data_IF_579001585155
#
_entry.id   IF_579001585155
#
_cell.length_a   1.000
_cell.length_b   1.000
_cell.length_c   1.000
_cell.angle_alpha   90.00
_cell.angle_beta   90.00
_cell.angle_gamma   90.00
#
_symmetry.space_group_name_H-M   'P 1'
#
loop_
_entity.id
_entity.type
_entity.pdbx_description
1 polymer ?
#
# COMPACT_ATOMS: atom_id res chain seq x y z
N UNK A 1 15.54 14.89 -7.36
CA UNK A 1 16.16 13.64 -7.44
C UNK A 1 15.34 12.41 -7.49
N UNK A 2 15.15 12.00 -5.58
CA UNK A 2 14.59 11.02 -5.06
C UNK A 2 12.79 10.65 -5.66
N UNK A 3 11.82 11.61 -6.15
CA UNK A 3 10.86 11.81 -6.60
C UNK A 3 10.75 10.46 -7.56
N UNK A 4 11.83 10.50 -8.69
CA UNK A 4 11.64 9.45 -9.55
C UNK A 4 11.79 7.67 -9.42
N UNK A 5 12.64 8.03 -8.32
CA UNK A 5 12.73 6.34 -7.68
C UNK A 5 12.19 5.55 -6.80
N UNK A 6 10.72 6.93 -6.19
CA UNK A 6 9.82 6.40 -5.42
C UNK A 6 8.44 5.60 -5.96
N UNK A 7 8.48 5.29 -7.32
CA UNK A 7 7.57 4.33 -7.97
C UNK A 7 7.79 2.85 -7.65
N UNK A 8 9.02 2.68 -7.30
CA UNK A 8 9.65 0.86 -7.17
C UNK A 8 9.64 0.85 -5.81
N UNK A 9 9.51 -0.46 -5.31
CA UNK A 9 9.72 -0.89 -3.91
C UNK A 9 10.22 -2.49 -4.43
N UNK A 10 10.75 -2.98 -3.63
CA UNK A 10 12.11 -2.28 -2.47
C UNK A 10 12.93 -1.04 -3.34
N UNK A 11 13.49 -0.17 -2.79
CA UNK A 11 14.05 0.86 -3.35
C UNK A 11 15.67 0.20 -3.89
N UNK A 12 16.17 0.85 -4.41
CA UNK A 12 17.48 0.58 -5.30
C UNK A 12 18.75 0.97 -4.41
N UNK A 13 19.69 0.00 -3.54
CA UNK A 13 20.43 0.61 -3.05
C UNK A 13 21.38 1.73 -3.28
N UNK A 14 21.72 2.61 -2.58
CA UNK A 14 22.24 4.15 -3.32
C UNK A 14 23.33 4.32 -2.24
N UNK A 15 24.77 4.20 -2.56
CA UNK A 15 25.53 5.09 -1.41
C UNK A 15 25.66 6.17 -0.92
N UNK A 16 25.77 7.26 -2.41
CA UNK A 16 25.83 8.33 -2.32
C UNK A 16 24.73 9.41 -2.80
N UNK A 17 24.05 10.12 -2.60
CA UNK A 17 23.12 11.29 -2.94
C UNK A 17 23.01 12.62 -2.61
N UNK A 18 22.99 13.84 -3.94
CA UNK A 18 22.55 14.81 -3.45
C UNK A 18 21.41 15.21 -3.44
N UNK A 19 21.09 16.07 -2.34
CA UNK A 19 19.60 16.56 -2.00
C UNK A 19 19.67 17.72 -2.72
N UNK A 20 18.39 17.95 -3.37
CA UNK A 20 17.85 19.31 -3.56
C UNK A 20 16.51 19.30 -2.97
N UNK A 21 16.08 21.19 -2.76
CA UNK A 21 15.18 21.57 -1.76
C UNK A 21 13.75 21.24 -1.66
N UNK A 22 13.87 20.87 -2.74
CA UNK A 22 12.15 19.97 -3.57
C UNK A 22 12.08 18.81 -3.19
N UNK A 23 13.42 17.24 -2.88
CA UNK A 23 14.00 16.17 -2.13
C UNK A 23 12.80 16.67 -0.50
N UNK A 24 13.18 17.68 -0.13
CA UNK A 24 13.19 17.97 1.27
C UNK A 24 11.26 18.24 1.38
N UNK A 25 10.76 18.13 0.44
CA UNK A 25 9.03 18.49 0.81
C UNK A 25 8.56 16.51 0.47
N UNK A 26 9.72 15.53 0.69
CA UNK A 26 9.23 14.70 0.87
C UNK A 26 8.86 14.46 2.34
N UNK A 27 7.68 13.96 3.08
CA UNK A 27 7.72 13.74 4.29
C UNK A 27 8.41 12.54 5.06
N UNK A 28 8.54 11.82 3.95
CA UNK A 28 8.80 10.29 4.60
C UNK A 28 10.39 10.04 3.44
N UNK A 29 10.94 11.51 3.52
CA UNK A 29 12.52 11.68 2.82
C UNK A 29 13.22 10.62 4.32
N UNK A 30 13.80 10.66 5.50
CA UNK A 30 14.47 10.15 6.21
C UNK A 30 14.42 8.66 6.29
N UNK A 31 12.87 8.47 6.44
CA UNK A 31 13.06 6.47 6.33
C UNK A 31 13.36 6.17 5.11
N UNK A 32 12.83 6.91 3.78
CA UNK A 32 13.41 6.50 2.30
C UNK A 32 14.52 6.03 1.72
N UNK A 33 15.79 7.07 2.88
CA UNK A 33 17.16 7.04 2.65
C UNK A 33 17.35 5.92 3.29
N UNK A 34 16.91 6.20 4.18
CA UNK A 34 17.63 4.59 5.06
C UNK A 34 17.34 3.71 4.31
N UNK A 35 15.79 3.26 3.60
CA UNK A 35 15.54 2.31 3.02
C UNK A 35 16.79 1.93 1.77
N UNK A 36 17.25 3.02 1.52
CA UNK A 36 17.88 2.67 0.27
C UNK A 36 19.06 2.63 0.50
N UNK A 37 19.34 2.40 1.71
CA UNK A 37 20.91 2.21 2.29
C UNK A 37 21.80 3.15 2.42
N UNK A 38 21.19 4.45 2.18
CA UNK A 38 22.45 5.73 1.37
C UNK A 38 22.99 6.05 3.09
N UNK A 39 24.71 6.13 2.59
CA UNK A 39 25.60 6.85 3.53
C UNK A 39 26.07 7.73 3.34
N UNK A 40 26.30 8.13 2.58
CA UNK A 40 26.93 9.69 2.52
C UNK A 40 25.90 10.63 1.34
N UNK A 41 24.81 11.42 2.64
CA UNK A 41 23.99 12.23 1.92
C UNK A 41 24.01 13.49 1.73
N UNK A 42 24.48 14.50 1.26
CA UNK A 42 24.98 15.76 0.70
C UNK A 42 23.80 16.86 0.33
N UNK A 43 24.15 17.51 1.28
CA UNK A 43 22.32 18.85 0.99
C UNK A 43 23.27 20.29 1.03
N UNK A 44 23.01 21.75 0.85
CA UNK A 44 23.32 22.93 0.80
C UNK A 44 24.23 23.15 2.21
N UNK A 45 23.65 22.50 3.15
CA UNK A 45 23.80 22.92 4.65
C UNK A 45 24.11 21.75 5.46
N UNK A 46 25.11 21.73 6.73
CA UNK A 46 24.91 20.67 7.44
C UNK A 46 23.83 20.30 8.09
N UNK A 47 22.83 19.70 8.07
CA UNK A 47 21.62 19.04 8.89
C UNK A 47 21.32 17.94 9.34
N UNK A 48 20.58 17.92 10.02
CA UNK A 48 19.83 16.76 10.59
C UNK A 48 18.05 17.08 10.76
N UNK A 49 18.20 16.11 9.17
CA UNK A 49 16.77 16.12 8.93
C UNK A 49 15.58 14.58 9.57
N UNK A 50 14.55 15.37 10.25
CA UNK A 50 14.05 14.74 10.86
C UNK A 50 12.26 14.18 10.22
N UNK A 51 11.99 12.68 9.78
CA UNK A 51 10.42 12.37 9.48
C UNK A 51 9.86 12.09 10.27
N UNK A 52 8.51 12.31 10.10
CA UNK A 52 7.12 12.00 11.42
C UNK A 52 7.08 11.04 11.93
N UNK A 53 8.10 9.79 11.28
CA UNK A 53 8.12 7.94 11.66
C UNK A 53 9.08 8.26 12.90
N UNK A 54 9.87 9.00 13.18
CA UNK A 54 10.87 9.35 13.99
C UNK A 54 12.19 9.00 13.23
N UNK A 55 12.18 8.78 11.79
CA UNK A 55 13.77 8.39 11.43
C UNK A 55 14.76 10.01 11.28
N UNK A 56 16.10 9.96 10.96
CA UNK A 56 16.28 10.85 10.91
C UNK A 56 17.69 10.38 10.20
N UNK A 57 17.92 11.99 9.76
CA UNK A 57 19.50 11.64 8.61
C UNK A 57 19.89 12.69 8.91
N UNK A 58 21.15 12.65 8.43
CA UNK A 58 22.55 14.06 8.79
C UNK A 58 23.09 14.19 7.29
N UNK A 59 22.76 15.13 7.07
CA UNK A 59 23.60 16.03 5.87
C UNK A 59 24.55 16.11 5.66
N UNK A 60 25.31 16.12 4.30
CA UNK A 60 27.05 17.00 4.24
C UNK A 60 26.84 17.99 3.75
N UNK A 61 26.71 19.44 4.50
CA UNK A 61 26.76 20.72 3.85
C UNK A 61 28.14 21.19 3.14
N UNK A 62 28.07 21.42 1.53
CA UNK A 62 28.74 21.91 0.67
C UNK A 62 29.29 23.39 1.06
N UNK A 63 28.72 24.43 2.29
CA UNK A 63 29.11 25.42 2.37
C UNK A 63 29.71 25.55 3.60
N UNK A 64 30.65 26.12 3.98
CA UNK A 64 32.02 26.28 5.11
C UNK A 64 30.59 27.12 5.85
N UNK A 65 29.58 26.86 6.55
CA UNK A 65 28.86 27.32 7.48
C UNK A 65 28.92 25.70 8.36
N UNK A 66 29.97 26.14 9.64
CA UNK A 66 29.39 25.12 10.64
C UNK A 66 28.01 25.18 11.50
N UNK A 67 26.98 25.89 10.93
CA UNK A 67 26.15 25.75 11.60
C UNK A 67 24.71 24.41 10.95
N UNK A 68 24.82 23.81 12.35
CA UNK A 68 23.68 22.36 11.96
C UNK A 68 22.92 23.14 12.36
N UNK A 69 21.73 22.75 11.10
CA UNK A 69 20.08 23.13 10.96
C UNK A 69 19.26 21.72 11.18
N UNK A 70 18.30 22.14 12.30
CA UNK A 70 17.38 21.19 12.20
C UNK A 70 16.19 21.42 11.81
N UNK A 71 15.97 20.22 10.39
CA UNK A 71 14.47 20.11 9.80
C UNK A 71 13.84 19.32 9.63
N UNK A 72 12.32 19.51 9.68
CA UNK A 72 11.58 18.59 10.11
C UNK A 72 10.62 18.92 8.22
N UNK A 73 10.53 17.21 7.78
CA UNK A 73 9.98 17.37 6.76
C UNK A 73 8.30 17.61 6.76
N UNK A 74 7.34 17.58 5.94
CA UNK A 74 7.77 17.99 4.63
C UNK A 74 8.31 19.35 4.86
N UNK A 75 9.23 20.20 4.58
CA UNK A 75 9.06 21.63 4.37
C UNK A 75 8.01 22.42 3.91
N UNK A 76 7.67 22.28 2.20
CA UNK A 76 6.37 22.60 1.61
C UNK A 76 5.28 21.46 1.49
N UNK A 77 4.06 21.53 1.74
CA UNK A 77 3.03 20.81 1.12
C UNK A 77 2.64 20.87 0.13
N UNK A 78 3.57 19.97 -0.93
CA UNK A 78 2.85 19.63 -2.28
C UNK A 78 2.35 18.33 -2.64
N UNK A 79 1.87 17.76 -3.49
CA UNK A 79 0.94 16.59 -4.02
C UNK A 79 2.36 16.11 -4.61
N UNK A 80 3.09 15.08 -4.54
CA UNK A 80 4.17 14.00 -5.00
C UNK A 80 3.45 13.32 -5.94
N UNK A 81 3.11 12.89 -7.21
CA UNK A 81 2.81 12.30 -7.52
C UNK A 81 3.34 10.43 -7.55
N UNK A 82 2.58 9.73 -6.66
CA UNK A 82 2.97 8.26 -6.52
C UNK A 82 1.99 7.43 -6.86
N UNK A 83 2.56 5.33 -6.89
CA UNK A 83 0.96 5.03 -6.77
C UNK A 83 2.05 3.54 -5.60
N UNK A 84 1.44 2.65 -5.09
CA UNK A 84 1.26 1.64 -4.66
C UNK A 84 2.13 0.66 -5.73
N UNK A 85 3.31 -0.20 -5.18
CA UNK A 85 4.22 -1.16 -6.08
C UNK A 85 3.14 -1.86 -6.59
N UNK A 86 3.68 -2.91 -7.82
CA UNK A 86 2.57 -3.89 -7.87
C UNK A 86 3.58 -5.37 -7.60
N UNK A 87 2.98 -5.91 -7.12
CA UNK A 87 3.68 -7.23 -6.68
C UNK A 87 3.50 -8.45 -7.64
N UNK A 88 4.63 -9.41 -7.79
CA UNK A 88 4.88 -10.24 -8.38
C UNK A 88 3.74 -11.23 -7.78
N UNK A 89 2.82 -11.11 -8.87
CA UNK A 89 1.80 -12.68 -8.41
C UNK A 89 2.47 -14.15 -8.37
N UNK A 90 3.71 -14.06 -9.02
CA UNK A 90 4.36 -15.62 -8.90
C UNK A 90 4.59 -15.70 -7.30
N UNK A 91 5.30 -14.87 -6.59
CA UNK A 91 5.50 -14.91 -5.51
C UNK A 91 3.91 -15.77 -4.51
N UNK A 92 3.32 -15.05 -4.93
CA UNK A 92 2.08 -15.68 -4.09
C UNK A 92 1.39 -16.95 -4.50
N UNK A 93 1.42 -17.25 -5.76
CA UNK A 93 1.42 -18.40 -6.70
C UNK A 93 2.13 -19.40 -5.42
N UNK A 94 3.23 -19.01 -5.85
CA UNK A 94 4.47 -19.95 -5.22
C UNK A 94 3.64 -20.43 -3.66
N UNK A 95 3.66 -19.64 -2.84
CA UNK A 95 3.17 -19.99 -1.25
C UNK A 95 2.23 -20.52 -1.41
N UNK A 96 1.29 -20.37 -2.15
CA UNK A 96 -0.21 -21.22 -2.08
C UNK A 96 -0.01 -22.09 -2.35
N UNK A 97 0.31 -22.46 -3.66
CA UNK A 97 1.13 -24.05 -3.62
C UNK A 97 1.64 -24.51 -2.64
N UNK A 98 2.67 -24.50 -1.85
CA UNK A 98 3.73 -24.68 -1.04
C UNK A 98 2.96 -24.89 0.36
N UNK A 99 1.69 -24.31 0.93
CA UNK A 99 0.71 -24.60 1.54
C UNK A 99 -0.47 -24.75 2.10
N UNK A 100 -0.58 -24.80 0.90
CA UNK A 100 -2.48 -25.32 0.47
C UNK A 100 -2.43 -26.96 -0.17
N UNK A 101 -3.21 -27.18 0.23
CA UNK A 101 -4.19 -28.56 -0.51
C UNK A 101 -4.41 -28.55 -1.97
N UNK A 102 -4.21 -28.30 -2.89
CA UNK A 102 -4.39 -28.58 -3.88
C UNK A 102 -4.48 -29.56 -5.24
N UNK A 103 -5.11 -29.39 -6.40
CA UNK A 103 -5.53 -30.35 -7.26
C UNK A 103 -5.47 -29.58 -8.59
N UNK A 104 -4.98 -30.11 -9.91
CA UNK A 104 -5.28 -29.96 -11.04
C UNK A 104 -6.48 -29.22 -11.46
N UNK A 105 -6.18 -27.71 -12.21
CA UNK A 105 -7.49 -26.79 -12.30
C UNK A 105 -7.71 -25.35 -12.38
N UNK A 106 -8.57 -25.03 -12.87
CA UNK A 106 -8.67 -23.19 -12.66
C UNK A 106 -9.30 -23.17 -10.99
N UNK A 107 -7.95 -21.69 -10.25
CA UNK A 107 -8.28 -21.42 -9.24
C UNK A 107 -8.08 -19.71 -9.28
N UNK A 108 -8.53 -18.96 -8.30
CA UNK A 108 -7.95 -17.25 -8.14
C UNK A 108 -8.17 -17.57 -7.11
N UNK A 109 -6.95 -16.26 -6.49
CA UNK A 109 -6.27 -15.94 -5.49
C UNK A 109 -6.93 -14.45 -5.46
N UNK A 110 -7.15 -13.79 -3.96
CA UNK A 110 -7.23 -12.37 -3.74
C UNK A 110 -5.87 -11.91 -3.63
N UNK A 111 -4.80 -11.72 -4.24
CA UNK A 111 -3.57 -10.70 -3.16
C UNK A 111 -4.07 -10.11 -1.89
N UNK A 112 -5.37 -9.16 -1.94
CA UNK A 112 -5.39 -7.93 -1.25
C UNK A 112 -5.34 -8.79 0.16
N UNK A 113 -5.16 -8.64 1.57
CA UNK A 113 -5.10 -8.62 2.75
C UNK A 113 -6.43 -8.38 3.26
N UNK A 114 -7.85 -7.86 2.62
CA UNK A 114 -8.76 -6.96 2.79
C UNK A 114 -9.41 -7.73 1.64
N UNK A 115 -11.30 -7.88 1.97
CA UNK A 115 -11.80 -8.15 1.35
C UNK A 115 -12.15 -7.37 0.16
N UNK A 116 -12.40 -7.30 -1.21
CA UNK A 116 -12.55 -6.89 -2.15
C UNK A 116 -13.79 -7.19 -3.13
N UNK A 117 -14.36 -6.28 -3.58
CA UNK A 117 -15.13 -6.49 -5.20
C UNK A 117 -14.44 -5.96 -6.34
N UNK A 118 -14.30 -6.93 -7.15
CA UNK A 118 -13.54 -6.80 -8.47
C UNK A 118 -14.90 -6.79 -10.06
N UNK A 119 -14.53 -6.41 -11.03
CA UNK A 119 -15.65 -6.49 -11.93
C UNK A 119 -14.57 -7.12 -13.03
N UNK A 120 -14.95 -8.15 -13.07
CA UNK A 120 -14.40 -9.22 -14.26
C UNK A 120 -15.54 -10.18 -15.00
N UNK A 121 -14.82 -10.07 -16.29
CA UNK A 121 -15.79 -10.49 -17.56
C UNK A 121 -17.28 -10.16 -17.60
N UNK A 122 -18.01 -8.64 -17.08
CA UNK A 122 -19.01 -8.50 -17.44
C UNK A 122 -19.68 -9.02 -15.48
N UNK A 123 -19.01 -8.92 -14.63
CA UNK A 123 -19.39 -9.63 -13.17
C UNK A 123 -18.82 -8.78 -11.67
N UNK A 124 -19.52 -8.87 -11.29
CA UNK A 124 -19.20 -8.39 -9.73
C UNK A 124 -18.56 -9.25 -8.86
N UNK A 125 -17.13 -9.64 -8.61
CA UNK A 125 -16.96 -10.96 -8.26
C UNK A 125 -16.24 -10.52 -6.66
N UNK A 126 -17.11 -10.84 -5.81
CA UNK A 126 -16.76 -10.40 -4.36
C UNK A 126 -15.47 -11.98 -3.67
N UNK A 127 -14.23 -11.20 -3.15
CA UNK A 127 -13.48 -12.34 -2.65
C UNK A 127 -13.11 -12.03 -1.56
N UNK A 128 -12.91 -12.59 -0.33
CA UNK A 128 -12.88 -12.26 1.04
C UNK A 128 -10.86 -12.07 1.16
N UNK A 129 -10.66 -11.48 2.15
CA UNK A 129 -9.04 -11.04 2.64
C UNK A 129 -8.02 -12.49 2.24
N UNK A 130 -7.10 -12.14 1.39
CA UNK A 130 -6.16 -13.20 1.13
C UNK A 130 -7.03 -14.99 0.28
N UNK A 131 -8.17 -14.80 -0.09
CA UNK A 131 -8.74 -15.96 -0.32
C UNK A 131 -7.93 -16.48 -1.83
N UNK A 132 -8.06 -17.90 -1.22
CA UNK A 132 -7.54 -18.84 -2.91
C UNK A 132 -8.76 -19.99 -2.64
N UNK A 133 -9.70 -19.71 -4.13
CA UNK A 133 -10.60 -20.31 -3.78
C UNK A 133 -10.46 -20.76 -5.62
N UNK A 134 -11.35 -21.81 -5.93
CA UNK A 134 -11.89 -22.32 -7.46
C UNK A 134 -13.57 -21.54 -7.47
N UNK A 135 -14.39 -21.31 -6.26
CA UNK A 135 -15.24 -20.91 -6.81
C UNK A 135 -15.35 -19.34 -6.37
N UNK A 136 -15.97 -18.30 -7.51
CA UNK A 136 -16.21 -16.79 -7.83
C UNK A 136 -17.43 -16.57 -6.91
N UNK A 137 -17.39 -16.16 -6.30
CA UNK A 137 -18.76 -15.49 -5.56
C UNK A 137 -19.46 -14.18 -6.31
N UNK A 138 -20.19 -14.45 -7.25
CA UNK A 138 -21.24 -13.35 -8.12
C UNK A 138 -21.93 -12.65 -7.53
N UNK A 139 -21.59 -11.60 -7.58
CA UNK A 139 -22.75 -10.46 -6.67
C UNK A 139 -23.63 -10.10 -8.08
N UNK A 140 -25.48 -10.45 -7.70
CA UNK A 140 -26.15 -9.70 -8.33
C UNK A 140 -26.20 -7.92 -8.22
N UNK A 141 -25.68 -7.00 -9.19
CA UNK A 141 -25.54 -6.05 -9.49
C UNK A 141 -25.71 -5.28 -8.35
N UNK A 142 -24.65 -4.92 -7.49
CA UNK A 142 -23.91 -4.36 -6.71
C UNK A 142 -24.29 -2.93 -6.43
N UNK A 143 -25.29 -2.32 -5.79
CA UNK A 143 -25.08 -1.04 -5.48
C UNK A 143 -23.94 -0.22 -5.44
N UNK A 144 -22.59 -0.46 -5.96
CA UNK A 144 -21.10 -0.59 -5.81
C UNK A 144 -21.53 1.03 -6.00
N UNK A 145 -21.13 2.11 -4.90
CA UNK A 145 -20.98 3.58 -5.68
C UNK A 145 -19.94 3.95 -6.17
N UNK A 146 -19.60 2.68 -6.54
CA UNK A 146 -17.93 3.08 -7.76
C UNK A 146 -18.71 3.07 -9.24
N UNK A 147 -18.22 3.90 -9.81
CA UNK A 147 -18.40 4.24 -11.10
C UNK A 147 -16.93 4.22 -12.06
N UNK A 148 -17.28 3.46 -12.86
CA UNK A 148 -16.03 3.34 -14.12
C UNK A 148 -15.95 4.07 -15.22
N UNK A 149 -14.98 4.68 -15.47
CA UNK A 149 -14.47 6.06 -16.25
C UNK A 149 -13.65 5.59 -16.85
N UNK A 150 -13.07 5.87 -18.37
CA UNK A 150 -11.86 5.73 -19.27
C UNK A 150 -12.03 7.04 -19.44
N UNK A 151 -10.28 7.79 -19.49
CA UNK A 151 -10.19 9.33 -20.06
C UNK A 151 -10.68 10.18 -18.99
N UNK A 152 -11.56 11.37 -19.77
CA UNK A 152 -11.57 12.80 -19.35
C UNK A 152 -12.89 12.49 -18.70
N UNK A 153 -12.94 13.01 -17.18
CA UNK A 153 -14.27 12.89 -15.99
C UNK A 153 -14.49 14.28 -15.90
N UNK A 154 -15.65 14.45 -16.10
CA UNK A 154 -15.86 15.95 -15.37
C UNK A 154 -17.10 15.53 -14.18
N UNK A 155 -17.64 16.34 -13.02
CA UNK A 155 -17.74 16.03 -11.70
C UNK A 155 -18.13 17.55 -11.45
N UNK A 156 -19.33 17.62 -11.08
CA UNK A 156 -19.76 18.78 -10.62
C UNK A 156 -20.39 18.30 -8.95
N UNK A 157 -19.76 19.20 -8.02
CA UNK A 157 -19.73 18.76 -6.41
C UNK A 157 -20.39 19.87 -5.99
N UNK A 158 -20.76 21.14 -6.47
CA UNK A 158 -20.94 22.05 -5.39
C UNK A 158 -20.14 22.84 -4.29
N UNK A 159 -19.12 22.22 -4.09
CA UNK A 159 -18.18 22.81 -2.92
C UNK A 159 -17.47 23.41 -3.33
N UNK A 160 -17.36 24.38 -2.68
CA UNK A 160 -16.66 26.12 -2.77
C UNK A 160 -15.75 26.05 -2.21
N UNK A 161 -14.76 25.33 -1.32
CA UNK A 161 -13.85 25.52 -0.39
C UNK A 161 -13.91 23.74 0.53
N UNK A 162 -13.51 22.58 -0.64
CA UNK A 162 -13.79 21.36 0.14
C UNK A 162 -12.09 21.50 0.86
N UNK A 163 -11.76 19.82 1.10
CA UNK A 163 -10.98 19.56 1.63
C UNK A 163 -10.77 18.07 1.24
N UNK A 164 -8.95 18.33 1.14
CA UNK A 164 -8.35 17.53 0.01
C UNK A 164 -7.79 16.76 0.47
N UNK A 165 -8.02 14.92 0.56
CA UNK A 165 -7.21 14.36 1.10
C UNK A 165 -6.55 13.13 -0.26
N UNK A 166 -5.22 13.15 -0.18
CA UNK A 166 -4.34 12.53 -1.47
C UNK A 166 -3.05 11.40 -1.17
N UNK A 167 -2.97 10.55 -1.99
CA UNK A 167 -1.35 9.99 -1.69
C UNK A 167 -0.86 10.60 -2.25
N UNK A 168 0.27 10.72 -1.14
CA UNK A 168 1.84 11.23 -1.42
C UNK A 168 2.45 9.74 -1.17
N UNK A 169 3.98 9.71 -1.65
CA UNK A 169 4.95 8.88 -1.14
C UNK A 169 4.84 8.38 -0.08
N UNK A 170 4.28 7.05 0.34
CA UNK A 170 3.93 6.36 1.26
C UNK A 170 3.35 7.04 2.59
N UNK A 171 2.40 7.86 2.09
CA UNK A 171 1.31 8.69 3.46
C UNK A 171 0.10 9.53 2.40
N UNK A 172 -0.85 9.83 3.34
CA UNK A 172 -2.06 10.44 3.17
C UNK A 172 -1.92 11.79 3.67
N UNK A 173 -1.58 12.55 2.63
CA UNK A 173 -2.30 14.52 3.40
C UNK A 173 -3.16 14.77 2.98
N UNK A 174 -3.11 15.60 3.83
CA UNK A 174 -4.42 16.64 3.58
C UNK A 174 -4.09 18.34 3.07
N UNK A 175 -5.45 18.77 2.45
CA UNK A 175 -5.00 19.82 1.90
C UNK A 175 -5.92 21.25 1.97
N UNK A 176 -5.97 22.13 1.87
CA UNK A 176 -7.20 23.14 1.75
C UNK A 176 -6.98 23.99 0.65
N UNK A 177 -6.11 23.64 -0.31
CA UNK A 177 -5.69 24.11 -1.67
C UNK A 177 -5.95 22.86 -2.54
N UNK A 178 -6.13 23.40 -3.50
CA UNK A 178 -6.51 22.38 -4.61
C UNK A 178 -5.25 21.74 -4.89
N UNK A 179 -4.90 20.59 -5.16
CA UNK A 179 -3.67 19.37 -5.46
C UNK A 179 -4.45 19.26 -6.93
N UNK A 180 -3.14 19.21 -7.60
CA UNK A 180 -2.83 19.29 -9.63
C UNK A 180 -2.67 17.36 -9.76
N UNK A 181 -2.01 16.61 -9.06
CA UNK A 181 -1.92 15.41 -9.34
C UNK A 181 -1.99 14.64 -8.25
N UNK A 182 -2.48 13.11 -8.54
CA UNK A 182 -1.67 11.91 -7.53
C UNK A 182 -2.86 11.17 -7.97
N UNK A 183 -2.63 9.86 -7.64
CA UNK A 183 -2.86 8.28 -8.05
C UNK A 183 -4.69 8.18 -7.01
N UNK A 184 -4.41 9.14 -5.80
CA UNK A 184 -5.70 8.56 -5.22
C UNK A 184 -6.54 9.57 -4.37
N UNK A 185 -7.24 10.42 -4.67
CA UNK A 185 -8.14 11.65 -3.87
C UNK A 185 -9.07 11.27 -3.68
N UNK A 186 -9.34 11.82 -2.22
CA UNK A 186 -10.82 11.91 -2.25
C UNK A 186 -10.92 13.64 -1.62
N UNK A 187 -12.32 14.30 -2.21
CA UNK A 187 -12.70 15.86 -2.33
C UNK A 187 -13.37 15.50 -1.55
N UNK A 188 -13.44 16.25 -0.33
CA UNK A 188 -14.89 16.34 0.66
C UNK A 188 -14.87 17.75 1.71
N UNK A 189 -16.70 17.48 1.23
CA UNK A 189 -17.46 18.57 1.72
C UNK A 189 -18.94 17.93 3.05
N UNK A 190 -19.69 18.16 2.68
CA UNK A 190 -20.97 17.48 3.32
C UNK A 190 -20.47 15.91 3.25
N UNK A 191 -20.15 15.25 1.85
CA UNK A 191 -20.14 13.96 1.44
C UNK A 191 -18.37 13.71 0.96
N UNK A 192 -17.98 13.04 0.73
CA UNK A 192 -16.90 12.55 -0.10
C UNK A 192 -16.75 12.27 -1.76
N UNK A 193 -15.81 12.62 -2.28
CA UNK A 193 -15.80 11.86 -3.33
C UNK A 193 -14.41 11.96 -3.89
N UNK A 194 -14.74 10.02 -3.43
CA UNK A 194 -13.26 9.48 -3.71
C UNK A 194 -12.87 9.06 -5.41
N UNK A 195 -11.79 9.44 -5.77
CA UNK A 195 -10.92 9.17 -7.21
C UNK A 195 -10.17 8.31 -7.20
N UNK A 196 -9.63 7.22 -7.40
CA UNK A 196 -8.46 6.13 -7.88
C UNK A 196 -8.23 5.73 -9.37
N UNK A 197 -6.96 5.33 -9.43
CA UNK A 197 -6.49 5.15 -10.56
C UNK A 197 -5.55 4.20 -10.38
N UNK A 198 -5.12 3.46 -11.53
CA UNK A 198 -3.96 2.78 -11.15
C UNK A 198 -2.49 3.31 -11.85
N UNK A 199 -2.90 4.77 -12.03
CA UNK A 199 -1.77 5.84 -12.08
C UNK A 199 -2.07 7.17 -12.09
N UNK A 200 -1.27 7.65 -11.29
CA UNK A 200 -1.16 9.25 -11.29
C UNK A 200 -2.30 9.97 -12.39
N UNK A 201 -3.39 10.66 -11.80
CA UNK A 201 -4.10 11.21 -12.91
C UNK A 201 -3.72 12.68 -12.61
N UNK A 202 -4.03 13.82 -13.75
CA UNK A 202 -4.33 15.37 -13.53
C UNK A 202 -5.39 15.77 -12.80
N UNK A 203 -5.82 16.93 -12.21
CA UNK A 203 -6.94 17.20 -11.72
C UNK A 203 -7.18 19.03 -11.58
N UNK A 204 -8.24 19.27 -11.92
CA UNK A 204 -7.95 20.67 -12.03
C UNK A 204 -9.46 20.93 -11.12
N UNK A 205 -9.67 21.81 -10.38
CA UNK A 205 -10.96 22.10 -8.87
C UNK A 205 -11.16 23.66 -9.35
N UNK A 206 -12.24 23.81 -9.60
CA UNK A 206 -12.65 25.11 -10.04
C UNK A 206 -14.35 25.37 -9.15
N UNK A 207 -14.30 26.00 -8.53
CA UNK A 207 -15.72 26.44 -7.69
C UNK A 207 -16.65 25.17 -7.51
N UNK A 208 -16.37 24.22 -7.17
CA UNK A 208 -17.25 23.01 -7.26
C UNK A 208 -17.44 21.70 -8.66
N UNK A 209 -16.13 22.29 -9.46
CA UNK A 209 -16.53 21.31 -10.49
C UNK A 209 -14.51 21.10 -11.00
N UNK A 210 -14.76 19.80 -10.90
CA UNK A 210 -13.61 18.73 -11.12
C UNK A 210 -13.19 18.47 -12.25
N UNK A 211 -12.59 18.90 -13.07
CA UNK A 211 -12.12 17.99 -14.20
C UNK A 211 -10.88 16.98 -13.84
N UNK A 212 -10.78 15.38 -14.45
CA UNK A 212 -10.07 14.57 -14.17
C UNK A 212 -9.77 14.21 -15.40
N UNK A 213 -8.43 14.02 -15.41
CA UNK A 213 -7.64 13.26 -16.79
C UNK A 213 -6.45 12.24 -16.27
N UNK A 214 -7.01 11.07 -16.66
CA UNK A 214 -5.65 10.28 -16.36
C UNK A 214 -6.68 8.54 -17.27
N UNK A 215 -6.05 7.35 -17.24
CA UNK A 215 -6.57 6.12 -17.56
C UNK A 215 -6.90 5.72 -15.81
N UNK A 216 -7.92 4.70 -16.64
CA UNK A 216 -8.51 3.60 -15.63
C UNK A 216 -8.98 4.63 -14.13
N UNK A 217 -10.28 5.69 -14.64
CA UNK A 217 -10.74 6.52 -13.24
C UNK A 217 -11.77 6.00 -12.87
N UNK A 218 -11.38 5.64 -11.12
CA UNK A 218 -12.64 4.96 -10.51
C UNK A 218 -13.41 6.16 -9.15
N UNK A 219 -14.51 6.11 -9.75
CA UNK A 219 -14.93 6.72 -8.66
C UNK A 219 -15.73 7.25 -7.63
N UNK A 220 -15.93 7.39 -6.48
CA UNK A 220 -17.09 6.50 -5.19
C UNK A 220 -17.58 7.95 -4.77
N UNK A 221 -18.46 7.90 -4.48
CA UNK A 221 -19.43 8.85 -4.01
C UNK A 221 -19.64 7.74 -1.70
N UNK A 222 -19.11 8.69 -1.08
CA UNK A 222 -18.67 8.37 0.48
C UNK A 222 -19.18 9.32 0.82
N UNK A 223 -19.52 8.70 2.36
CA UNK A 223 -19.79 10.07 3.30
C UNK A 223 -18.94 10.80 4.47
N UNK A 224 -17.74 9.89 4.30
CA UNK A 224 -16.58 10.71 4.82
C UNK A 224 -15.59 9.61 3.66
N UNK A 225 -13.90 10.50 3.91
CA UNK A 225 -12.82 9.67 3.31
C UNK A 225 -12.35 8.61 3.61
N UNK A 226 -13.02 8.49 4.77
CA UNK A 226 -12.23 7.19 5.70
C UNK A 226 -13.01 5.82 6.04
N UNK A 227 -14.19 5.79 5.18
CA UNK A 227 -15.29 5.16 5.40
C UNK A 227 -14.79 3.75 4.77
N UNK A 228 -14.30 3.89 3.86
CA UNK A 228 -13.93 2.60 2.96
C UNK A 228 -11.94 3.14 2.58
N UNK A 229 -11.74 3.10 3.10
CA UNK A 229 -9.96 3.19 2.83
C UNK A 229 -9.87 3.60 1.66
N UNK A 230 -9.90 4.24 1.09
CA UNK A 230 -10.19 3.88 -0.48
C UNK A 230 -8.71 4.24 -1.57
N UNK A 231 -7.74 4.38 -0.66
CA UNK A 231 -6.76 4.48 -0.67
C UNK A 231 -6.15 2.91 -1.27
N UNK A 232 -6.53 2.09 -0.65
CA UNK A 232 -6.81 0.30 -0.67
C UNK A 232 -7.23 -0.09 -2.42
N UNK A 233 -8.06 0.46 -2.71
CA UNK A 233 -8.70 1.07 -4.26
C UNK A 233 -7.61 1.01 -5.07
N UNK A 234 -6.56 2.04 -4.91
CA UNK A 234 -5.45 1.90 -5.72
C UNK A 234 -4.61 1.08 -5.44
N UNK A 235 -4.24 0.46 -4.41
CA UNK A 235 -3.74 -0.50 -4.23
C UNK A 235 -4.36 -1.62 -4.94
N UNK A 236 -5.81 -2.18 -4.64
CA UNK A 236 -6.36 -3.43 -5.47
C UNK A 236 -6.26 -2.63 -7.07
N UNK A 237 -5.99 -1.99 -7.89
CA UNK A 237 -6.11 -1.49 -9.04
C UNK A 237 -4.95 -1.41 -9.57
N UNK A 238 -3.18 -1.89 -8.98
CA UNK A 238 -2.06 -2.18 -9.29
C UNK A 238 -2.01 -3.88 -8.80
N UNK A 239 -2.86 -4.58 -8.05
CA UNK A 239 -2.53 -6.30 -7.79
C UNK A 239 -4.05 -6.84 -8.04
N UNK A 240 -4.69 -7.01 -9.49
CA UNK A 240 -5.68 -7.66 -9.64
C UNK A 240 -5.58 -9.34 -9.12
N UNK A 241 -6.58 -9.79 -9.28
CA UNK A 241 -6.98 -11.03 -8.79
C UNK A 241 -6.42 -11.88 -10.00
N UNK A 242 -5.12 -12.71 -9.06
CA UNK A 242 -4.62 -13.81 -10.12
C UNK A 242 -5.65 -15.08 -10.08
N UNK A 243 -5.11 -15.32 -11.54
CA UNK A 243 -6.22 -16.48 -12.23
C UNK A 243 -4.67 -17.63 -11.90
N UNK A 244 -5.03 -19.14 -11.55
CA UNK A 244 -4.18 -19.69 -11.28
C UNK A 244 -4.41 -21.34 -12.37
N UNK A 245 -4.07 -21.96 -12.23
CA UNK A 245 -3.62 -23.10 -12.72
C UNK A 245 -3.82 -24.52 -12.12
N UNK A 246 -4.16 -24.07 -10.73
CA UNK A 246 -4.45 -25.22 -9.56
C UNK A 246 -5.85 -24.60 -9.18
N UNK A 247 -6.45 -25.58 -8.32
CA UNK A 247 -7.73 -25.68 -8.16
C UNK A 247 -7.50 -25.55 -6.48
N UNK A 248 -7.80 -24.98 -5.57
CA UNK A 248 -7.70 -25.53 -4.12
C UNK A 248 -8.66 -26.48 -3.90
N UNK A 249 -8.15 -27.61 -2.83
CA UNK A 249 -9.11 -28.13 -2.22
C UNK A 249 -10.30 -27.29 -1.49
N UNK A 250 -9.91 -26.30 -0.71
CA UNK A 250 -11.12 -25.60 0.30
C UNK A 250 -10.80 -23.90 0.12
N UNK A 251 -11.79 -23.12 0.10
CA UNK A 251 -11.76 -22.15 0.29
C UNK A 251 -10.90 -21.35 1.53
N UNK A 252 -9.63 -21.23 1.40
CA UNK A 252 -8.83 -20.57 2.16
C UNK A 252 -8.31 -19.11 2.22
N UNK A 253 -8.34 -18.48 3.33
CA UNK A 253 -7.93 -17.10 3.62
C UNK A 253 -6.19 -17.74 3.80
N UNK A 254 -5.09 -17.44 2.34
CA UNK A 254 -3.81 -17.42 2.80
C UNK A 254 -3.23 -16.78 3.47
N UNK A 255 -3.56 -15.38 3.46
CA UNK A 255 -3.55 -14.56 4.44
C UNK A 255 -4.16 -13.44 4.95
N UNK A 256 -4.02 -12.52 6.07
CA UNK A 256 -4.73 -11.78 6.23
C UNK A 256 -4.06 -10.83 7.23
N UNK A 257 -4.23 -9.04 7.05
CA UNK A 257 -3.55 -8.43 8.04
C UNK A 257 -4.93 -7.17 8.63
N UNK A 258 -4.60 -7.01 9.71
CA UNK A 258 -5.12 -6.34 10.55
C UNK A 258 -4.39 -5.07 11.96
N UNK A 259 -4.56 -3.62 11.88
CA UNK A 259 -6.13 -3.23 11.39
C UNK A 259 -5.79 -3.17 9.84
N UNK A 260 -6.80 -2.52 9.00
CA UNK A 260 -6.82 -2.30 7.85
C UNK A 260 -6.23 -0.87 7.36
N UNK A 261 -5.20 -0.92 7.85
CA UNK A 261 -4.34 0.72 7.61
C UNK A 261 -3.06 0.18 7.40
N UNK A 262 -2.68 -1.28 7.22
CA UNK A 262 -1.65 -1.77 7.50
C UNK A 262 -1.38 -2.28 5.76
N UNK A 263 -0.74 -1.70 4.64
CA UNK A 263 -0.79 -2.13 3.37
C UNK A 263 0.48 -2.51 3.11
N UNK A 264 0.69 -3.74 2.55
CA UNK A 264 1.12 -4.57 1.69
C UNK A 264 2.52 -3.62 0.54
N UNK A 265 3.48 -3.73 0.54
CA UNK A 265 4.17 -2.65 -0.41
C UNK A 265 5.45 -3.76 -0.84
N UNK A 266 5.70 -4.49 -0.51
CA UNK A 266 6.69 -6.07 -1.05
C UNK A 266 5.97 -7.34 -0.19
N UNK A 267 6.13 -8.39 -1.37
CA UNK A 267 5.84 -9.85 -1.15
C UNK A 267 6.67 -10.68 -2.23
N UNK A 268 7.90 -11.35 -1.49
CA UNK A 268 8.57 -12.26 -2.44
C UNK A 268 8.78 -13.34 -1.41
N UNK A 269 8.57 -14.85 -2.15
CA UNK A 269 8.54 -15.99 -1.50
C UNK A 269 9.75 -16.69 -2.10
N UNK A 270 10.78 -16.95 -1.38
CA UNK A 270 11.90 -18.27 -1.38
C UNK A 270 11.18 -19.10 -1.25
N UNK A 271 10.79 -20.45 -1.95
CA UNK A 271 10.09 -21.36 -1.90
C UNK A 271 11.03 -22.59 -1.78
N UNK A 272 12.23 -22.69 -2.22
CA UNK A 272 13.22 -23.56 -1.77
C UNK A 272 13.91 -23.13 -0.18
N UNK A 273 13.81 -22.00 0.57
CA UNK A 273 13.64 -21.74 1.99
C UNK A 273 12.45 -21.76 2.91
N UNK A 274 11.64 -21.48 2.27
CA UNK A 274 10.02 -21.47 2.65
C UNK A 274 10.36 -20.29 3.62
N UNK A 275 10.77 -19.32 3.29
CA UNK A 275 11.08 -17.51 3.67
C UNK A 275 9.84 -16.81 3.18
N UNK A 276 9.04 -16.06 3.49
CA UNK A 276 8.50 -15.32 2.96
C UNK A 276 9.07 -13.91 3.31
N UNK A 277 9.70 -12.91 2.54
CA UNK A 277 10.15 -11.38 2.38
C UNK A 277 8.64 -10.57 2.56
N UNK A 278 8.34 -10.20 3.31
CA UNK A 278 6.53 -9.36 3.11
C UNK A 278 6.96 -7.92 4.05
N UNK A 279 7.38 -6.47 2.99
CA UNK A 279 7.28 -5.19 3.89
C UNK A 279 5.61 -4.83 4.17
N UNK A 280 5.58 -3.76 4.97
CA UNK A 280 4.08 -2.96 4.98
C UNK A 280 4.30 -2.44 5.59
N UNK A 281 3.27 -1.30 5.43
CA UNK A 281 2.83 0.19 5.64
C UNK A 281 2.03 0.57 6.89
N UNK A 282 2.16 1.13 7.47
CA UNK A 282 0.73 1.54 7.76
C UNK A 282 0.88 3.20 7.92
N UNK A 283 -0.34 3.14 6.73
CA UNK A 283 -0.86 4.01 6.20
C UNK A 283 -2.35 4.92 7.34
N UNK A 284 -1.69 5.03 8.71
CA UNK A 284 -2.78 5.78 9.37
C UNK A 284 -2.25 6.69 10.33
N UNK A 285 -2.62 7.62 10.60
CA UNK A 285 -1.64 8.68 11.34
C UNK A 285 -1.43 8.32 12.77
N UNK A 286 -1.98 7.45 13.15
CA UNK A 286 -1.73 6.57 14.82
C UNK A 286 -0.76 5.54 14.26
N UNK A 287 0.11 5.23 15.48
CA UNK A 287 0.50 4.09 15.96
C UNK A 287 -0.05 2.68 16.01
N UNK A 288 -0.28 1.71 15.66
CA UNK A 288 -0.87 0.61 15.79
C UNK A 288 -0.70 -0.69 16.09
N UNK A 289 -1.15 -1.31 16.59
CA UNK A 289 -0.04 -2.70 16.75
C UNK A 289 -0.78 -3.75 15.53
N UNK A 290 0.15 -4.42 14.62
CA UNK A 290 -0.54 -4.61 13.17
C UNK A 290 -0.30 -6.31 13.55
N UNK A 291 -1.26 -7.19 13.46
CA UNK A 291 -1.26 -8.38 13.22
C UNK A 291 -1.58 -9.38 12.00
N UNK A 292 -0.62 -10.13 11.58
CA UNK A 292 -0.87 -10.48 10.27
C UNK A 292 -1.20 -11.99 10.36
N UNK A 293 -1.96 -13.08 9.82
CA UNK A 293 -2.45 -13.93 10.05
C UNK A 293 -1.70 -14.85 8.59
N UNK A 294 -1.58 -16.38 9.19
CA UNK A 294 -1.55 -16.78 7.96
C UNK A 294 -1.69 -18.69 7.51
N UNK A 295 -1.80 -18.70 6.97
CA UNK A 295 -2.95 -20.23 6.88
C UNK A 295 -1.12 -21.22 6.74
N UNK A 296 -0.34 -20.82 7.52
CA UNK A 296 0.89 -21.74 7.68
C UNK A 296 1.22 -21.95 9.21
N UNK A 297 1.96 -22.44 9.55
CA UNK A 297 2.62 -22.51 10.63
C UNK A 297 4.02 -21.35 10.71
N UNK A 298 4.22 -20.94 11.43
CA UNK A 298 5.47 -19.83 11.31
C UNK A 298 6.25 -20.57 12.52
N UNK A 299 7.60 -20.63 11.71
CA UNK A 299 8.60 -21.07 12.18
C UNK A 299 9.61 -19.99 12.57
N UNK A 300 9.60 -19.17 12.50
CA UNK A 300 10.52 -18.07 12.67
C UNK A 300 10.11 -16.48 12.23
N UNK A 301 10.39 -15.75 12.74
CA UNK A 301 10.02 -13.94 12.21
C UNK A 301 11.07 -13.44 12.89
N UNK A 302 11.58 -12.61 11.26
CA UNK A 302 12.33 -11.75 11.73
C UNK A 302 11.99 -10.15 11.55
N UNK A 303 11.88 -9.10 12.29
CA UNK A 303 11.52 -7.87 11.73
C UNK A 303 12.40 -6.95 11.93
N UNK A 304 12.35 -6.09 10.87
CA UNK A 304 13.52 -5.28 10.66
C UNK A 304 15.30 -6.12 11.16
N UNK A 305 15.19 -6.89 11.20
CA UNK A 305 16.58 -7.37 11.54
C UNK A 305 16.77 -7.97 12.47
N UNK A 306 15.34 -8.00 13.65
CA UNK A 306 15.60 -8.52 14.95
C UNK A 306 14.17 -9.73 14.86
N UNK A 307 14.88 -10.58 15.64
CA UNK A 307 14.52 -11.85 15.88
C UNK A 307 13.14 -12.09 16.55
N UNK A 308 11.96 -12.18 16.42
CA UNK A 308 10.59 -11.88 17.01
C UNK A 308 9.81 -13.30 17.19
N UNK A 309 9.40 -13.84 18.83
CA UNK A 309 9.15 -14.83 18.58
C UNK A 309 7.74 -15.17 17.97
N UNK A 310 7.20 -16.12 17.27
CA UNK A 310 6.14 -16.24 16.37
C UNK A 310 5.25 -16.74 16.87
N UNK A 311 3.43 -16.27 16.82
CA UNK A 311 2.73 -17.07 17.25
C UNK A 311 2.20 -18.42 16.45
N UNK A 312 1.72 -19.20 16.91
CA UNK A 312 1.78 -20.21 15.62
C UNK A 312 1.29 -20.38 14.26
N UNK A 313 -0.01 -19.26 14.13
CA UNK A 313 -0.38 -18.88 12.65
C UNK A 313 -0.33 -17.56 12.50
N UNK A 314 0.36 -16.55 13.62
CA UNK A 314 0.08 -15.25 13.23
C UNK A 314 1.08 -14.31 13.95
N UNK A 315 1.52 -13.54 13.76
CA UNK A 315 2.70 -12.24 14.07
C UNK A 315 1.89 -10.93 14.38
N UNK A 316 2.39 -10.61 15.33
CA UNK A 316 2.25 -9.54 16.07
C UNK A 316 3.17 -8.23 16.51
N UNK A 317 3.07 -7.32 15.59
CA UNK A 317 4.06 -6.18 15.95
C UNK A 317 3.48 -4.80 16.09
N UNK A 318 4.01 -4.01 16.74
CA UNK A 318 4.02 -2.38 16.79
C UNK A 318 4.15 -1.63 15.55
N UNK A 319 3.51 -0.98 14.99
CA UNK A 319 3.89 -0.14 13.52
C UNK A 319 4.10 1.28 13.70
N UNK A 320 4.68 1.89 13.79
CA UNK A 320 4.32 3.82 13.99
C UNK A 320 3.40 4.22 13.28
N UNK A 321 3.04 5.38 13.31
CA UNK A 321 2.43 6.11 11.73
C UNK A 321 3.02 6.45 10.68
N UNK A 322 2.87 6.05 9.64
CA UNK A 322 3.70 6.09 8.11
C UNK A 322 4.48 4.80 7.83
N UNK A 323 5.13 4.73 9.03
CA UNK A 323 6.44 3.66 9.06
C UNK A 323 6.11 2.47 8.69
N UNK A 324 7.45 1.92 7.83
CA UNK A 324 7.56 0.51 6.75
C UNK A 324 8.09 -0.41 7.87
N UNK A 325 7.63 -1.58 8.18
CA UNK A 325 8.35 -2.67 8.15
C UNK A 325 8.52 -3.93 7.67
N UNK A 326 10.10 -4.09 7.90
CA UNK A 326 9.82 -5.23 6.62
C UNK A 326 10.58 -6.76 8.00
N UNK A 327 9.44 -7.52 7.59
CA UNK A 327 9.51 -9.17 7.95
C UNK A 327 10.04 -10.27 6.64
N UNK A 328 10.56 -11.27 7.94
CA UNK A 328 11.21 -11.98 6.98
C UNK A 328 10.64 -13.56 7.55
N UNK A 329 9.59 -14.11 7.13
CA UNK A 329 8.87 -15.07 7.82
C UNK A 329 9.53 -16.65 7.21
N UNK A 330 9.79 -17.68 8.18
CA UNK A 330 9.92 -18.73 7.28
C UNK A 330 8.54 -19.54 7.92
N UNK A 331 8.15 -19.95 6.95
CA UNK A 331 6.43 -20.93 7.09
C UNK A 331 6.82 -22.59 6.97
N UNK A 332 6.31 -23.23 7.35
CA UNK A 332 5.71 -24.49 6.72
C UNK A 332 4.02 -25.13 6.82
N UNK A 333 3.91 -25.44 5.90
CA UNK A 333 2.42 -26.11 5.62
C UNK A 333 1.78 -26.81 7.19
N UNK A 334 0.30 -26.44 7.59
CA UNK A 334 -0.37 -26.34 8.24
C UNK A 334 -0.82 -28.36 8.35
N UNK A 335 -0.46 -29.03 9.05
CA UNK A 335 -1.71 -30.34 9.17
C UNK A 335 -3.16 -29.77 8.62
N UNK A 336 -3.74 -30.75 7.56
CA UNK A 336 -4.67 -30.73 6.82
C UNK A 336 -6.18 -30.32 8.12
N UNK A 337 -6.34 -30.80 9.59
CA UNK A 337 -6.97 -30.50 10.29
C UNK A 337 -7.05 -29.32 10.93
N UNK A 338 -5.69 -28.71 10.60
CA UNK A 338 -5.44 -27.13 11.34
C UNK A 338 -6.17 -26.54 9.97
N UNK A 339 -5.51 -26.84 8.67
CA UNK A 339 -6.20 -26.25 7.62
C UNK A 339 -7.77 -26.14 7.38
N UNK A 340 -8.66 -27.22 7.61
CA UNK A 340 -10.21 -27.09 7.63
C UNK A 340 -10.65 -26.07 8.58
N UNK A 341 -9.94 -26.11 10.01
CA UNK A 341 -10.44 -24.53 10.60
C UNK A 341 -10.28 -22.69 9.96
N UNK A 342 -9.63 -22.78 9.12
CA UNK A 342 -9.60 -21.77 8.47
C UNK A 342 -10.57 -21.43 6.35
N UNK A 343 -11.08 -22.65 7.16
CA UNK A 343 -12.26 -22.96 5.37
C UNK A 343 -12.72 -21.39 5.59
N UNK A 344 -12.82 -20.70 4.94
CA UNK A 344 -14.18 -19.29 4.74
C UNK A 344 -15.49 -20.40 4.02
N UNK A 345 -16.41 -19.75 5.03
CA UNK A 345 -17.62 -19.72 4.42
C UNK A 345 -18.16 -19.27 3.57
#
# INVERSE_FOLDING_TARGET
MISKKLNKYPFDIIQDIQLEDEDLNIEQLPQILKLMNVKNIKWEYNARIKGVDGSEIITQGNKEEKKEYLIITPIEITSIPWNFPIIDSKNIIDLALDLLPYEEGEGYINPSPWDRIEYIDNKYIQMKAGEVTSNLKELEKTDTKVQYNYGSVKISTNFYNPIFHYLNPLYLETSRKPILSSSFMSIEGDKSIAIASSSPFEISFNRGDINIEGKEIYIMKLNSWNEERPFRLNWNLNNKIIKTDFKPKYNISLYRVEPASIIPLYFNYDKNNKVLNLSVINMSNDDVIATIYFSARIESVEIDGENTEPEFDRIRFPIRRWRIKNLKIKTRKLLEAYIKRKIIA
#
